data_IF_886433984559
#
_entry.id   IF_886433984559
#
_cell.length_a   1.000
_cell.length_b   1.000
_cell.length_c   1.000
_cell.angle_alpha   90.00
_cell.angle_beta   90.00
_cell.angle_gamma   90.00
#
_symmetry.space_group_name_H-M   'P 1'
#
loop_
_entity.id
_entity.type
_entity.pdbx_description
1 polymer ?
#
# COMPACT_ATOMS: atom_id res chain seq x y z
N UNK A 1 9.91 17.03 4.80
CA UNK A 1 8.37 16.93 4.63
C UNK A 1 7.64 16.49 3.78
N UNK A 2 6.77 16.31 3.77
CA UNK A 2 5.92 15.69 2.86
C UNK A 2 5.54 16.90 1.88
N UNK A 3 6.29 16.21 0.56
CA UNK A 3 5.77 17.00 -0.44
C UNK A 3 4.71 16.94 -1.47
N UNK A 4 5.11 17.29 -2.94
CA UNK A 4 3.70 16.74 -3.66
C UNK A 4 3.15 15.64 -3.79
N UNK A 5 1.97 15.80 -3.97
CA UNK A 5 0.92 14.31 -4.02
C UNK A 5 1.59 13.66 -5.53
N UNK A 6 2.30 12.49 -6.19
CA UNK A 6 3.04 12.37 -6.92
C UNK A 6 2.17 11.22 -7.66
N UNK A 7 1.06 10.46 -6.86
CA UNK A 7 0.32 9.10 -7.04
C UNK A 7 -1.00 8.95 -6.50
N UNK A 8 -2.08 8.89 -7.19
CA UNK A 8 -3.47 8.30 -6.86
C UNK A 8 -3.93 7.28 -7.56
N UNK A 9 -4.29 6.47 -6.55
CA UNK A 9 -4.82 4.80 -6.77
C UNK A 9 -6.37 4.46 -6.65
N UNK A 10 -6.95 3.77 -6.78
CA UNK A 10 -8.01 3.22 -6.25
C UNK A 10 -8.44 1.66 -6.29
N UNK A 11 -8.82 1.07 -6.21
CA UNK A 11 -9.62 -0.39 -6.59
C UNK A 11 -9.71 -0.77 -5.62
N UNK A 12 -9.65 -2.55 -5.45
CA UNK A 12 -10.13 -3.23 -4.05
C UNK A 12 -9.25 -4.03 -3.80
N UNK A 13 -10.01 -4.87 -2.20
CA UNK A 13 -9.16 -5.61 -1.53
C UNK A 13 -9.97 -7.04 -2.17
N UNK A 14 -9.07 -7.80 -3.00
CA UNK A 14 -9.21 -9.07 -3.53
C UNK A 14 -9.11 -10.73 -2.72
N UNK A 15 -8.18 -9.93 -1.61
CA UNK A 15 -8.71 -11.11 -0.63
C UNK A 15 -7.85 -11.30 0.80
N UNK A 16 -8.42 -11.66 1.74
CA UNK A 16 -8.54 -11.44 3.35
C UNK A 16 -7.69 -12.86 3.33
N UNK A 17 -6.82 -13.12 4.69
CA UNK A 17 -6.48 -14.73 4.91
C UNK A 17 -5.62 -14.09 6.49
N UNK A 18 -6.73 -15.12 7.53
CA UNK A 18 -6.25 -15.19 8.56
C UNK A 18 -4.67 -15.78 9.01
N UNK A 19 -3.35 -15.59 9.47
CA UNK A 19 -2.44 -15.82 9.43
C UNK A 19 -2.12 -17.11 10.68
N UNK A 20 -1.28 -17.60 10.86
CA UNK A 20 -1.02 -18.32 11.90
C UNK A 20 -0.11 -17.21 12.96
N UNK A 21 0.09 -17.62 14.07
CA UNK A 21 0.62 -16.71 14.83
C UNK A 21 0.59 -17.34 16.47
N UNK A 22 1.95 -16.63 17.18
CA UNK A 22 1.85 -17.69 18.49
C UNK A 22 0.80 -17.55 19.47
N UNK A 23 -0.27 -17.13 19.42
CA UNK A 23 -1.32 -16.90 20.00
C UNK A 23 -1.22 -15.34 21.23
N UNK A 24 -0.77 -14.74 20.66
CA UNK A 24 -0.05 -13.12 21.12
C UNK A 24 -1.21 -12.22 20.38
N UNK A 25 -0.82 -12.02 18.96
CA UNK A 25 -1.74 -10.75 18.28
C UNK A 25 -2.52 -11.61 17.50
N UNK A 26 -3.38 -11.34 16.66
CA UNK A 26 -3.76 -11.63 15.35
C UNK A 26 -3.09 -10.71 14.32
N UNK A 27 -3.03 -11.74 13.30
CA UNK A 27 -2.69 -11.32 12.31
C UNK A 27 -3.09 -11.73 10.56
N UNK A 28 -3.44 -10.36 9.67
CA UNK A 28 -4.50 -10.46 8.41
C UNK A 28 -3.34 -10.48 7.56
N UNK A 29 -3.68 -11.04 6.58
CA UNK A 29 -2.87 -11.27 5.14
C UNK A 29 -4.23 -10.59 4.21
N UNK A 30 -3.64 -9.27 3.60
CA UNK A 30 -4.89 -8.48 2.48
C UNK A 30 -3.74 -8.64 0.99
N UNK A 31 -4.73 -8.83 0.13
CA UNK A 31 -4.58 -8.99 -1.36
C UNK A 31 -5.16 -7.45 -1.94
N UNK A 32 -4.52 -6.60 -2.87
CA UNK A 32 -5.40 -5.48 -2.98
C UNK A 32 -4.82 -5.57 -4.38
N UNK A 33 -5.97 -5.06 -5.35
CA UNK A 33 -5.52 -4.30 -6.84
C UNK A 33 -6.16 -2.68 -6.86
N UNK A 34 -5.34 -2.05 -7.43
CA UNK A 34 -5.27 -1.12 -7.25
C UNK A 34 -5.10 -0.53 -8.80
N UNK A 35 -5.71 0.99 -9.51
CA UNK A 35 -5.26 1.16 -10.86
C UNK A 35 -5.83 2.95 -10.78
N UNK A 36 -4.40 3.48 -11.33
CA UNK A 36 -4.47 5.23 -11.56
C UNK A 36 -3.46 5.92 -12.28
N UNK A 37 -2.88 6.93 -11.51
CA UNK A 37 -1.85 7.68 -11.84
C UNK A 37 -0.55 7.49 -11.02
N UNK A 38 0.78 6.96 -11.83
CA UNK A 38 1.79 7.84 -10.60
C UNK A 38 2.98 8.64 -11.56
N UNK A 39 3.01 9.63 -11.38
CA UNK A 39 3.80 10.64 -12.08
C UNK A 39 3.42 10.77 -13.12
N UNK A 40 2.16 10.73 -13.43
CA UNK A 40 1.30 11.12 -14.61
C UNK A 40 1.56 9.94 -15.26
N UNK A 41 1.94 8.76 -15.11
CA UNK A 41 1.82 7.35 -15.79
C UNK A 41 0.80 6.78 -15.46
N UNK A 42 -0.09 6.16 -16.04
CA UNK A 42 -1.40 5.31 -16.02
C UNK A 42 -0.51 3.99 -15.74
N UNK A 43 -0.89 3.44 -14.16
CA UNK A 43 -0.04 2.57 -13.75
C UNK A 43 -1.25 1.06 -12.89
N UNK A 44 -1.22 0.70 -12.75
CA UNK A 44 -1.57 -0.45 -11.82
C UNK A 44 -0.90 -0.86 -10.65
N UNK A 45 -0.82 -0.78 -9.32
CA UNK A 45 -0.69 -1.39 -8.14
C UNK A 45 -1.21 -2.22 -7.49
N UNK A 46 -0.25 -3.79 -7.27
CA UNK A 46 -0.88 -4.57 -6.42
C UNK A 46 -0.21 -4.79 -5.67
N UNK A 47 -0.53 -5.39 -4.44
CA UNK A 47 0.24 -6.04 -4.00
C UNK A 47 -0.53 -6.96 -2.60
N UNK A 48 0.34 -7.77 -1.56
CA UNK A 48 -0.20 -7.97 -0.65
C UNK A 48 0.46 -7.71 0.75
N UNK A 49 -0.07 -7.33 1.55
CA UNK A 49 0.56 -6.54 2.86
C UNK A 49 -0.04 -7.57 4.24
N UNK A 50 0.58 -7.91 5.10
CA UNK A 50 0.36 -8.25 6.56
C UNK A 50 -0.20 -6.85 7.43
N UNK A 51 -0.88 -7.55 8.34
CA UNK A 51 -1.20 -6.24 9.34
C UNK A 51 -1.53 -7.34 10.71
N UNK A 52 -0.77 -6.93 11.78
CA UNK A 52 -0.53 -7.49 13.50
C UNK A 52 -1.25 -6.56 13.62
N UNK A 53 -2.73 -7.18 14.57
CA UNK A 53 -3.26 -5.87 15.61
C UNK A 53 -3.19 -6.38 16.50
N UNK A 54 -2.42 -5.31 16.95
CA UNK A 54 -1.33 -5.19 18.31
C UNK A 54 -2.09 -4.97 19.60
N UNK A 55 -1.97 -4.92 20.86
CA UNK A 55 -3.49 -4.79 22.09
C UNK A 55 -4.01 -4.16 22.05
N UNK A 56 -3.21 -2.87 21.87
CA UNK A 56 -4.04 -1.77 22.29
C UNK A 56 -5.00 -1.20 20.68
N UNK A 57 -5.02 -1.86 20.19
CA UNK A 57 -6.42 -1.90 18.93
C UNK A 57 -5.42 -1.46 18.09
N UNK A 58 -4.55 -0.78 17.41
CA UNK A 58 -3.31 -0.51 16.22
C UNK A 58 -2.93 -1.58 15.71
N UNK A 59 -2.87 -1.27 13.80
CA UNK A 59 -2.26 -1.85 13.06
C UNK A 59 -1.21 -1.72 13.14
N UNK A 60 -0.18 -2.63 12.89
CA UNK A 60 1.57 -2.91 11.91
C UNK A 60 0.97 -3.45 10.51
N UNK A 61 1.31 -2.75 9.87
CA UNK A 61 1.55 -3.67 8.10
C UNK A 61 2.63 -3.55 7.85
N UNK A 62 3.25 -4.23 7.39
CA UNK A 62 4.05 -5.35 6.05
C UNK A 62 4.14 -5.03 4.81
N UNK A 63 4.68 -4.51 4.08
CA UNK A 63 4.60 -5.56 2.51
C UNK A 63 5.97 -5.95 2.16
N UNK A 64 6.55 -6.71 2.61
CA UNK A 64 8.00 -7.25 2.29
C UNK A 64 8.48 -7.77 0.88
N UNK A 65 8.43 -6.74 -0.11
CA UNK A 65 8.91 -7.22 -1.61
C UNK A 65 7.45 -7.82 -2.07
N UNK A 66 6.42 -7.26 -1.59
CA UNK A 66 5.14 -7.88 -2.11
C UNK A 66 4.38 -7.19 -3.47
N UNK A 67 4.70 -6.27 -3.62
CA UNK A 67 4.18 -5.31 -4.21
C UNK A 67 4.75 -4.92 -5.46
N UNK A 68 3.94 -4.45 -7.01
CA UNK A 68 4.03 -4.55 -7.98
C UNK A 68 3.42 -3.01 -8.33
N UNK A 69 4.17 -2.34 -9.63
CA UNK A 69 3.39 -1.60 -9.89
C UNK A 69 4.07 -2.13 -11.27
N UNK A 70 2.52 -1.39 -12.20
CA UNK A 70 2.62 -2.22 -13.72
C UNK A 70 2.18 -1.07 -14.20
N UNK A 71 3.13 -0.23 -15.19
CA UNK A 71 2.54 1.16 -16.06
C UNK A 71 1.78 0.37 -17.34
N UNK A 72 0.84 1.24 -17.98
CA UNK A 72 -0.21 0.65 -19.13
C UNK A 72 1.01 0.11 -20.31
N UNK A 73 1.83 0.81 -20.22
CA UNK A 73 2.85 -0.13 -21.45
C UNK A 73 3.67 -1.39 -21.05
N UNK A 74 3.39 -2.11 -19.51
CA UNK A 74 3.55 -2.76 -19.18
C UNK A 74 5.48 -2.96 -18.51
N UNK A 75 5.72 -1.69 -17.89
CA UNK A 75 6.64 -1.50 -17.67
C UNK A 75 6.49 -1.74 -15.99
N UNK A 76 7.08 -2.42 -15.41
CA UNK A 76 7.67 -2.65 -14.07
C UNK A 76 8.17 -2.47 -13.01
N UNK A 77 7.80 -2.05 -12.18
CA UNK A 77 8.24 -1.37 -10.94
C UNK A 77 7.61 -2.59 -9.49
N UNK A 78 8.85 -2.79 -8.49
CA UNK A 78 8.92 -3.43 -7.17
C UNK A 78 8.95 -2.31 -6.19
N UNK A 79 8.07 -2.91 -5.00
CA UNK A 79 7.78 -2.34 -4.08
C UNK A 79 7.80 -2.63 -3.02
N UNK A 80 8.01 -2.15 -1.41
CA UNK A 80 8.32 -2.65 0.06
C UNK A 80 7.75 -1.55 0.05
N UNK A 81 6.89 -1.88 1.45
CA UNK A 81 6.70 -0.54 2.42
C UNK A 81 6.05 -0.99 4.24
N UNK A 82 5.83 -0.20 4.81
CA UNK A 82 5.18 -0.44 6.16
C UNK A 82 4.87 0.63 6.78
N UNK A 83 3.46 0.35 7.37
CA UNK A 83 3.03 1.53 8.04
C UNK A 83 2.26 1.41 9.59
N UNK A 84 1.64 2.15 9.92
CA UNK A 84 1.03 2.10 11.19
C UNK A 84 -0.34 2.63 10.87
N UNK A 85 -2.00 1.90 11.27
CA UNK A 85 -3.00 2.08 11.38
C UNK A 85 -3.97 1.37 12.48
N UNK A 86 -5.04 1.44 11.64
CA UNK A 86 -6.23 1.48 12.83
C UNK A 86 -7.42 0.91 12.10
N UNK A 87 -8.47 0.18 12.75
CA UNK A 87 -9.43 0.15 12.25
C UNK A 87 -10.72 1.28 12.86
N UNK A 88 -11.63 1.49 11.42
CA UNK A 88 -12.06 2.93 11.43
C UNK A 88 -13.67 2.76 12.02
N UNK A 89 -13.80 1.72 12.76
CA UNK A 89 -15.04 1.38 13.42
C UNK A 89 -16.43 0.71 12.83
N UNK A 90 -16.04 0.50 10.92
CA UNK A 90 -16.88 -0.26 10.19
C UNK A 90 -16.60 -1.47 9.69
N UNK A 91 -16.76 -2.57 9.99
CA UNK A 91 -16.22 -4.04 9.93
C UNK A 91 -14.62 -3.95 9.63
N UNK A 92 -14.11 -4.69 8.84
CA UNK A 92 -12.61 -4.43 8.60
C UNK A 92 -12.15 -3.50 7.75
N UNK A 93 -12.65 -2.08 8.19
CA UNK A 93 -12.60 -0.65 7.25
C UNK A 93 -11.43 -0.57 7.88
N UNK A 94 -9.90 -0.18 7.31
CA UNK A 94 -8.97 0.21 7.63
C UNK A 94 -7.92 1.80 7.38
N UNK A 95 -7.42 2.56 7.97
CA UNK A 95 -6.63 3.31 7.39
C UNK A 95 -4.87 3.42 8.13
N UNK A 96 -4.08 3.64 6.96
CA UNK A 96 -2.83 3.19 7.09
C UNK A 96 -2.41 4.60 6.61
N UNK A 97 -1.15 5.13 7.13
CA UNK A 97 -0.21 5.97 7.20
C UNK A 97 1.66 5.29 7.12
N UNK A 98 2.29 5.20 6.04
CA UNK A 98 3.62 5.03 5.97
C UNK A 98 4.47 4.93 4.87
N UNK A 99 5.23 4.76 4.37
CA UNK A 99 6.31 4.78 3.43
C UNK A 99 6.36 3.38 2.71
N UNK A 100 6.05 3.78 1.47
CA UNK A 100 7.42 2.73 0.34
C UNK A 100 7.87 3.23 0.02
N UNK A 101 9.00 2.12 -0.55
CA UNK A 101 10.33 2.03 -1.49
C UNK A 101 9.93 1.59 -2.72
N UNK A 102 9.86 1.64 -3.97
CA UNK A 102 10.34 1.52 -5.27
C UNK A 102 11.27 1.20 -5.76
N UNK A 103 11.50 0.09 -6.59
CA UNK A 103 12.66 0.53 -7.92
C UNK A 103 11.72 -0.33 -8.78
N UNK A 104 12.79 -0.16 -10.18
CA UNK A 104 12.15 0.12 -11.48
C UNK A 104 13.58 0.26 -12.19
N UNK A 105 12.48 -0.31 -13.22
CA UNK A 105 13.95 -0.31 -14.55
C UNK A 105 13.19 0.98 -15.82
N UNK A 106 12.07 1.06 -14.93
CA UNK A 106 11.70 2.33 -16.02
C UNK A 106 12.16 3.19 -16.28
N UNK A 107 12.52 4.28 -17.06
CA UNK A 107 13.09 5.24 -17.25
C UNK A 107 11.81 6.43 -16.75
N UNK A 108 10.60 6.02 -17.36
CA UNK A 108 9.02 7.00 -17.36
C UNK A 108 9.44 7.16 -15.60
N UNK A 109 9.49 6.18 -15.22
CA UNK A 109 9.05 6.44 -13.60
C UNK A 109 10.56 6.04 -12.88
N UNK A 110 11.48 6.57 -13.43
CA UNK A 110 12.77 6.39 -12.91
C UNK A 110 13.29 7.21 -11.19
N UNK A 111 12.18 7.96 -11.13
CA UNK A 111 12.14 9.42 -10.21
C UNK A 111 12.05 8.18 -8.75
N UNK A 112 10.84 7.29 -8.65
CA UNK A 112 10.99 6.46 -7.83
C UNK A 112 11.87 5.77 -6.78
N UNK A 113 12.65 5.96 -7.80
CA UNK A 113 13.71 5.11 -7.35
C UNK A 113 14.67 5.87 -6.38
N UNK A 114 14.55 6.95 -6.34
CA UNK A 114 15.75 7.89 -5.69
C UNK A 114 14.85 8.60 -4.58
N UNK A 115 13.55 8.18 -4.00
CA UNK A 115 12.86 9.21 -2.80
C UNK A 115 11.80 7.96 -2.43
N UNK A 116 11.93 8.31 -1.22
CA UNK A 116 10.67 7.60 0.11
C UNK A 116 9.50 8.41 -0.44
N UNK A 117 8.69 7.25 -0.52
CA UNK A 117 7.11 7.46 -0.55
C UNK A 117 6.15 7.56 0.40
N UNK A 118 5.54 8.69 1.11
CA UNK A 118 4.79 8.53 2.10
C UNK A 118 3.64 8.38 1.42
N UNK A 119 2.97 7.10 2.11
CA UNK A 119 1.25 6.78 1.48
C UNK A 119 0.46 7.33 2.71
N UNK A 120 -0.96 7.50 1.35
CA UNK A 120 -2.31 7.02 2.94
C UNK A 120 -3.10 5.77 2.06
N UNK A 121 -3.42 5.04 3.00
CA UNK A 121 -4.24 4.00 2.39
C UNK A 121 -6.08 3.84 3.30
N UNK A 122 -6.44 3.98 2.39
CA UNK A 122 -8.24 3.93 3.00
C UNK A 122 -8.57 2.40 2.65
N UNK A 123 -9.27 1.48 3.44
CA UNK A 123 -10.01 0.63 2.98
C UNK A 123 -11.33 1.03 3.68
N UNK A 124 -12.43 0.66 2.77
CA UNK A 124 -13.82 0.90 3.85
C UNK A 124 -14.38 -0.28 3.87
N UNK A 125 -15.52 -0.17 4.33
CA UNK A 125 -16.55 -1.63 5.22
C UNK A 125 -16.64 -2.58 3.80
N UNK A 126 -16.73 -2.03 2.72
CA UNK A 126 -16.80 -3.38 1.39
C UNK A 126 -15.70 -3.58 0.67
N UNK A 127 -14.53 -3.37 0.74
CA UNK A 127 -13.11 -3.75 0.61
C UNK A 127 -12.59 -2.37 -0.54
N UNK A 128 -13.69 -1.55 -0.99
CA UNK A 128 -13.02 -0.24 -1.61
C UNK A 128 -11.56 0.09 -1.03
N UNK A 129 -10.45 0.38 -2.02
CA UNK A 129 -9.38 0.91 -1.61
C UNK A 129 -9.32 2.11 -2.50
N UNK A 130 -7.90 2.90 -1.57
CA UNK A 130 -7.35 3.87 -2.00
C UNK A 130 -6.13 4.64 -1.88
N UNK A 131 -5.77 4.79 -2.65
CA UNK A 131 -3.97 4.77 -1.71
C UNK A 131 -3.77 6.51 -2.59
N UNK A 132 -3.18 7.27 -2.05
CA UNK A 132 -2.80 8.78 -2.26
C UNK A 132 -1.36 8.38 -1.68
N UNK A 133 -0.32 8.59 -2.71
CA UNK A 133 1.15 8.79 -2.72
C UNK A 133 1.79 10.14 -2.68
N UNK A 134 2.69 10.75 -2.13
CA UNK A 134 3.31 11.49 -1.77
C UNK A 134 5.01 11.64 -1.90
N UNK A 135 5.58 12.33 -2.18
CA UNK A 135 7.14 12.16 -1.99
C UNK A 135 7.73 12.95 -0.99
N UNK A 136 8.41 12.26 0.25
CA UNK A 136 8.92 12.81 1.24
C UNK A 136 10.14 13.45 0.84
N UNK A 137 10.47 15.13 1.15
CA UNK A 137 11.51 15.98 0.93
C UNK A 137 11.81 16.12 2.36
#
# INVERSE_FOLDING_TARGET
MIGEKIGEFQGKVTGRRVLPNNGSSPKIETTFETSGLMLGVESEIWGTYSSVIRPDGTLYGECPQQGILMTKDGEIGTWTGAGVGHFTGKGFAVSFRGAIYFDTKSERISHLRNIAVAYEWEVDENGNAQCTCFEWK
#
